data_IF_262554407020
#
_entry.id   IF_262554407020
#
_cell.length_a   1.000
_cell.length_b   1.000
_cell.length_c   1.000
_cell.angle_alpha   90.00
_cell.angle_beta   90.00
_cell.angle_gamma   90.00
#
_symmetry.space_group_name_H-M   'P 1'
#
loop_
_entity.id
_entity.type
_entity.pdbx_description
1 polymer ?
#
# COMPACT_ATOMS: atom_id res chain seq x y z
N UNK A 1 8.19 -27.36 -16.87
CA UNK A 1 6.53 -27.18 -17.79
C UNK A 1 5.87 -26.53 -16.54
N UNK A 2 5.22 -25.40 -16.72
CA UNK A 2 4.30 -24.69 -15.83
C UNK A 2 3.10 -25.35 -15.98
N UNK A 3 2.89 -26.44 -15.13
CA UNK A 3 1.44 -27.58 -15.12
C UNK A 3 0.14 -26.36 -14.43
N UNK A 4 -0.11 -25.15 -15.23
CA UNK A 4 -0.91 -24.35 -14.66
C UNK A 4 -2.30 -24.78 -15.56
N UNK A 5 -2.75 -26.14 -15.16
CA UNK A 5 -4.49 -25.81 -16.05
C UNK A 5 -5.31 -24.87 -15.36
N UNK A 6 -6.00 -24.90 -15.66
CA UNK A 6 -7.67 -24.15 -15.53
C UNK A 6 -7.96 -24.55 -13.83
N UNK A 7 -7.92 -25.74 -13.43
CA UNK A 7 -8.40 -26.11 -12.47
C UNK A 7 -7.73 -25.67 -11.07
N UNK A 8 -5.88 -25.55 -11.16
CA UNK A 8 -5.00 -24.73 -10.56
C UNK A 8 -5.17 -23.65 -10.30
N UNK A 9 -5.52 -22.88 -11.26
CA UNK A 9 -6.16 -21.30 -11.47
C UNK A 9 -7.48 -21.16 -10.97
N UNK A 10 -8.10 -22.08 -10.77
CA UNK A 10 -9.63 -22.00 -9.76
C UNK A 10 -9.45 -22.04 -8.87
N UNK A 11 -8.62 -23.22 -8.03
CA UNK A 11 -8.80 -23.54 -6.73
C UNK A 11 -7.94 -21.70 -5.95
N UNK A 12 -6.24 -21.32 -6.27
CA UNK A 12 -6.02 -20.56 -6.40
C UNK A 12 -6.89 -19.26 -6.26
N UNK A 13 -7.94 -18.78 -7.15
CA UNK A 13 -8.87 -17.85 -6.98
C UNK A 13 -9.77 -18.27 -5.75
N UNK A 14 -10.46 -19.25 -5.77
CA UNK A 14 -10.89 -19.46 -4.49
C UNK A 14 -10.31 -19.34 -3.14
N UNK A 15 -9.30 -19.39 -3.20
CA UNK A 15 -8.48 -19.32 -2.09
C UNK A 15 -8.21 -17.72 -1.82
N UNK A 16 -7.59 -17.20 -3.06
CA UNK A 16 -7.77 -15.99 -2.65
C UNK A 16 -9.06 -15.08 -2.65
N UNK A 17 -10.37 -15.38 -3.12
CA UNK A 17 -11.48 -15.36 -2.73
C UNK A 17 -12.36 -14.91 -1.41
N UNK A 18 -11.72 -16.61 -0.32
CA UNK A 18 -11.81 -16.81 1.09
C UNK A 18 -11.23 -15.54 1.41
N UNK A 19 -9.97 -15.40 1.40
CA UNK A 19 -8.49 -15.05 2.43
C UNK A 19 -8.56 -13.00 1.80
N UNK A 20 -8.94 -13.08 0.85
CA UNK A 20 -8.92 -11.10 0.59
C UNK A 20 -10.69 -10.54 0.85
N UNK A 21 -11.31 -11.93 0.39
CA UNK A 21 -12.69 -11.30 -0.11
C UNK A 21 -13.25 -11.08 -1.35
N UNK A 22 -14.04 -11.24 -1.83
CA UNK A 22 -14.71 -11.05 -3.44
C UNK A 22 -14.45 -9.28 -4.22
N UNK A 23 -15.17 -8.22 -2.91
CA UNK A 23 -14.95 -7.07 -3.12
C UNK A 23 -13.42 -6.16 -3.14
N UNK A 24 -12.32 -7.13 -2.43
CA UNK A 24 -11.45 -6.22 -2.92
C UNK A 24 -10.27 -7.33 -3.70
N UNK A 25 -10.56 -8.38 -4.11
CA UNK A 25 -10.04 -9.02 -5.53
C UNK A 25 -9.64 -8.15 -6.22
N UNK A 26 -11.06 -7.40 -7.14
CA UNK A 26 -10.58 -6.87 -7.87
C UNK A 26 -9.85 -5.50 -8.63
N UNK A 27 -9.49 -5.03 -6.97
CA UNK A 27 -8.63 -4.02 -6.55
C UNK A 27 -7.10 -4.01 -6.72
N UNK A 28 -6.63 -5.49 -5.96
CA UNK A 28 -5.68 -5.91 -5.74
C UNK A 28 -5.07 -6.52 -7.50
N UNK A 29 -6.00 -7.16 -7.82
CA UNK A 29 -6.11 -7.64 -9.41
C UNK A 29 -6.02 -6.14 -10.52
N UNK A 30 -6.31 -5.57 -10.21
CA UNK A 30 -6.07 -3.66 -11.37
C UNK A 30 -4.69 -3.27 -10.44
N UNK A 31 -4.30 -3.55 -9.47
CA UNK A 31 -3.23 -2.91 -8.91
C UNK A 31 -1.92 -3.44 -9.34
N UNK A 32 -2.01 -4.55 -9.02
CA UNK A 32 -0.55 -5.77 -9.74
C UNK A 32 -0.91 -5.73 -11.07
N UNK A 33 -2.03 -5.90 -11.86
CA UNK A 33 -1.89 -5.68 -13.25
C UNK A 33 -1.40 -4.53 -14.05
N UNK A 34 -1.25 -2.95 -13.50
CA UNK A 34 -1.34 -1.99 -13.52
C UNK A 34 0.32 -1.61 -13.61
N UNK A 35 1.52 -2.65 -12.55
CA UNK A 35 2.10 -2.84 -11.97
C UNK A 35 3.14 -3.68 -13.27
N UNK A 36 2.39 -4.97 -13.43
CA UNK A 36 3.33 -6.01 -14.36
C UNK A 36 2.87 -5.36 -15.78
N UNK A 37 2.16 -4.38 -16.21
CA UNK A 37 1.45 -3.74 -17.65
C UNK A 37 3.07 -2.73 -17.60
N UNK A 38 3.17 -2.02 -16.41
CA UNK A 38 4.30 -0.79 -16.69
C UNK A 38 5.33 -1.59 -16.60
N UNK A 39 5.84 -2.86 -16.21
CA UNK A 39 7.12 -3.21 -16.05
C UNK A 39 7.38 -4.14 -17.30
N UNK A 40 6.28 -4.70 -18.08
CA UNK A 40 6.44 -5.04 -19.51
C UNK A 40 6.12 -3.70 -20.51
N UNK A 41 5.93 -2.40 -20.26
CA UNK A 41 6.51 -1.57 -20.86
C UNK A 41 8.11 -1.10 -21.14
N UNK A 42 8.63 -1.22 -19.72
CA UNK A 42 9.96 -0.83 -19.31
C UNK A 42 10.65 -1.82 -19.99
N UNK A 43 10.89 -3.23 -19.88
CA UNK A 43 11.27 -4.39 -20.19
C UNK A 43 11.52 -4.21 -22.00
N UNK A 44 10.26 -3.57 -22.78
CA UNK A 44 10.59 -3.14 -24.01
C UNK A 44 11.06 -2.13 -24.59
N UNK A 45 10.83 -1.35 -23.33
CA UNK A 45 11.61 0.01 -24.27
C UNK A 45 12.91 -0.38 -23.63
N UNK A 46 13.46 -0.65 -23.01
CA UNK A 46 14.68 -1.26 -22.72
C UNK A 46 15.12 -2.75 -23.54
N UNK A 47 14.76 -3.69 -23.75
CA UNK A 47 14.79 -4.02 -25.14
C UNK A 47 15.07 -3.66 -26.35
N UNK A 48 14.32 -2.19 -26.66
CA UNK A 48 14.68 -1.65 -28.08
C UNK A 48 15.83 -0.97 -27.82
N UNK A 49 16.04 -0.32 -26.71
CA UNK A 49 17.30 0.24 -26.70
C UNK A 49 18.44 -0.65 -26.61
N UNK A 50 18.35 -1.42 -26.32
CA UNK A 50 19.57 -2.85 -26.02
C UNK A 50 19.57 -3.47 -27.09
N UNK A 51 18.70 -3.78 -28.16
CA UNK A 51 18.49 -4.04 -29.50
C UNK A 51 19.14 -3.62 -30.73
N UNK A 52 19.08 -2.34 -29.99
CA UNK A 52 20.09 -1.34 -31.60
C UNK A 52 21.47 -1.28 -31.18
N UNK A 53 22.25 -1.26 -29.62
CA UNK A 53 23.44 -1.25 -29.38
C UNK A 53 24.47 -2.48 -29.19
N UNK A 54 23.37 -3.84 -28.92
CA UNK A 54 24.05 -5.17 -28.78
C UNK A 54 23.71 -6.46 -29.73
N UNK A 55 24.49 -6.78 -29.98
CA UNK A 55 24.58 -7.76 -31.47
C UNK A 55 24.40 -8.97 -30.52
N UNK A 56 23.30 -9.38 -30.74
CA UNK A 56 23.22 -11.53 -29.96
C UNK A 56 24.49 -12.23 -28.91
N UNK A 57 25.06 -11.52 -28.48
CA UNK A 57 26.06 -12.22 -27.79
C UNK A 57 25.46 -12.58 -26.28
N UNK A 58 25.15 -11.07 -26.01
CA UNK A 58 25.07 -10.82 -24.36
C UNK A 58 24.00 -10.68 -23.88
N UNK A 59 22.79 -10.91 -24.84
CA UNK A 59 21.51 -11.80 -24.57
C UNK A 59 21.02 -13.17 -24.09
N UNK A 60 22.28 -13.96 -25.18
CA UNK A 60 22.54 -15.27 -24.41
C UNK A 60 22.86 -15.51 -23.60
N UNK A 61 24.15 -14.19 -23.06
CA UNK A 61 24.64 -14.58 -21.56
C UNK A 61 24.15 -14.41 -20.21
N UNK A 62 23.13 -13.05 -20.17
CA UNK A 62 22.07 -12.91 -19.68
C UNK A 62 21.05 -14.11 -19.31
N UNK A 63 20.60 -14.55 -20.50
CA UNK A 63 19.81 -15.87 -20.32
C UNK A 63 20.31 -16.74 -19.74
N UNK A 64 21.38 -17.33 -20.26
CA UNK A 64 21.87 -18.23 -19.15
C UNK A 64 22.35 -17.80 -17.68
N UNK A 65 22.66 -16.70 -17.54
CA UNK A 65 22.93 -16.32 -15.71
C UNK A 65 21.38 -16.04 -15.16
N UNK A 66 20.47 -15.73 -15.92
CA UNK A 66 19.26 -15.81 -15.43
C UNK A 66 18.74 -17.18 -14.98
N UNK A 67 18.37 -18.17 -16.41
CA UNK A 67 18.16 -19.46 -16.42
C UNK A 67 18.99 -20.29 -14.80
N UNK A 68 20.54 -20.22 -14.47
CA UNK A 68 20.65 -20.59 -13.35
C UNK A 68 20.48 -20.33 -12.11
N UNK A 69 20.15 -18.70 -12.17
CA UNK A 69 19.79 -18.06 -10.86
C UNK A 69 18.63 -18.19 -10.61
N UNK A 70 17.22 -19.10 -12.00
CA UNK A 70 15.79 -19.40 -11.49
C UNK A 70 16.02 -20.32 -10.72
N UNK A 71 16.85 -21.42 -11.55
CA UNK A 71 17.56 -22.52 -10.81
C UNK A 71 17.78 -22.96 -9.52
N UNK A 72 18.97 -22.53 -9.03
CA UNK A 72 19.24 -21.85 -7.92
C UNK A 72 18.01 -21.38 -6.59
N UNK A 73 17.11 -20.11 -6.98
CA UNK A 73 16.17 -19.93 -6.31
C UNK A 73 15.47 -21.40 -6.22
N UNK A 74 15.03 -21.63 -7.14
CA UNK A 74 13.77 -22.64 -7.34
C UNK A 74 14.51 -24.14 -6.34
N UNK A 75 15.75 -24.80 -6.27
CA UNK A 75 16.14 -25.47 -5.15
C UNK A 75 16.31 -24.95 -3.94
N UNK A 76 16.41 -23.78 -3.47
CA UNK A 76 16.25 -22.72 -1.95
C UNK A 76 15.08 -22.93 -1.73
N UNK A 77 14.04 -22.62 -2.58
CA UNK A 77 12.46 -22.72 -2.04
C UNK A 77 11.92 -23.88 -2.07
N UNK A 78 12.39 -24.99 -2.65
CA UNK A 78 12.10 -26.69 -2.31
C UNK A 78 13.12 -26.89 -1.07
N UNK A 79 14.07 -26.51 -0.95
CA UNK A 79 14.52 -26.76 -0.07
C UNK A 79 13.98 -26.41 1.68
N UNK A 80 13.72 -24.92 1.84
CA UNK A 80 13.55 -24.06 2.57
C UNK A 80 12.06 -24.69 3.17
N UNK A 81 10.89 -24.77 1.97
CA UNK A 81 9.22 -25.24 2.06
C UNK A 81 9.17 -26.84 2.47
N UNK A 82 10.11 -27.59 2.02
CA UNK A 82 10.31 -28.79 3.15
C UNK A 82 10.89 -28.71 4.13
N UNK A 83 11.89 -27.94 5.02
CA UNK A 83 12.55 -27.72 6.11
C UNK A 83 11.12 -27.10 6.92
N UNK A 84 10.07 -26.32 6.28
CA UNK A 84 9.54 -25.37 7.21
C UNK A 84 8.33 -26.19 7.23
N UNK A 85 7.71 -27.05 6.06
CA UNK A 85 6.45 -28.18 6.39
C UNK A 85 6.88 -29.65 7.24
N UNK A 86 7.99 -29.88 7.42
CA UNK A 86 8.55 -30.76 8.31
C UNK A 86 8.40 -30.07 10.07
N UNK A 87 8.54 -29.26 9.93
CA UNK A 87 8.89 -28.06 11.29
C UNK A 87 7.27 -27.83 11.75
N UNK A 88 6.52 -27.54 10.83
CA UNK A 88 4.86 -27.35 10.95
C UNK A 88 4.30 -28.42 11.26
N UNK A 89 5.24 -29.86 10.65
CA UNK A 89 4.14 -31.37 11.17
C UNK A 89 4.66 -31.70 12.71
N UNK A 90 6.02 -31.65 12.78
CA UNK A 90 6.46 -32.39 13.83
C UNK A 90 5.05 -30.79 15.18
N UNK A 91 5.58 -29.64 15.19
CA UNK A 91 4.68 -28.50 16.09
C UNK A 91 3.21 -28.73 16.18
N UNK A 92 2.19 -29.44 14.82
CA UNK A 92 1.03 -29.75 15.09
C UNK A 92 0.82 -31.23 15.67
N UNK A 93 1.93 -32.24 15.32
CA UNK A 93 1.92 -33.25 16.01
C UNK A 93 2.20 -33.53 17.63
N UNK A 94 2.54 -32.29 17.93
CA UNK A 94 3.57 -31.79 19.32
C UNK A 94 1.90 -31.64 20.05
N UNK A 95 1.08 -30.78 19.13
CA UNK A 95 -0.45 -30.00 19.47
C UNK A 95 -1.66 -30.86 19.47
N UNK A 96 -1.88 -32.07 18.96
CA UNK A 96 -2.70 -33.20 18.69
C UNK A 96 -2.61 -34.25 20.06
N UNK A 97 -1.32 -33.65 21.08
CA UNK A 97 -1.40 -34.73 21.90
C UNK A 97 -2.07 -33.65 22.93
N UNK A 98 -2.33 -32.40 23.20
CA UNK A 98 -3.40 -31.59 24.10
C UNK A 98 -3.63 -30.60 24.31
N UNK A 99 -5.16 -31.24 23.78
CA UNK A 99 -5.98 -30.47 23.20
C UNK A 99 -7.42 -31.81 23.29
N UNK A 100 -7.93 -32.05 24.17
CA UNK A 100 -9.19 -32.39 24.68
C UNK A 100 -9.79 -31.73 25.69
N UNK A 101 -10.63 -30.34 25.57
CA UNK A 101 -11.31 -30.64 26.99
C UNK A 101 -12.95 -29.44 25.95
N UNK A 102 -13.87 -30.11 26.18
CA UNK A 102 -15.06 -29.56 25.50
C UNK A 102 -15.72 -29.18 26.81
N UNK A 103 -16.86 -28.10 26.51
CA UNK A 103 -18.27 -27.86 26.57
C UNK A 103 -18.28 -26.59 26.89
N UNK A 104 -19.94 -26.26 26.40
CA UNK A 104 -21.03 -25.32 26.94
C UNK A 104 -21.23 -24.14 27.23
N UNK A 105 -22.01 -23.84 26.07
CA UNK A 105 -22.88 -23.17 26.78
C UNK A 105 -23.35 -21.28 27.27
N UNK A 106 -24.02 -20.66 26.25
CA UNK A 106 -24.68 -19.87 26.93
C UNK A 106 -24.61 -18.67 26.94
N UNK A 107 -25.33 -17.31 26.66
CA UNK A 107 -25.70 -16.27 27.55
C UNK A 107 -24.63 -15.36 27.22
N UNK A 108 -24.99 -14.22 26.37
CA UNK A 108 -24.34 -13.25 26.86
C UNK A 108 -24.92 -11.98 26.07
N UNK A 109 -25.93 -11.36 26.61
CA UNK A 109 -27.41 -10.36 26.49
C UNK A 109 -26.38 -9.40 26.67
N UNK A 110 -25.70 -8.70 25.25
CA UNK A 110 -25.23 -7.57 25.34
C UNK A 110 -25.99 -6.45 25.15
N UNK A 111 -26.42 -5.87 26.36
CA UNK A 111 -27.28 -4.83 26.19
C UNK A 111 -25.84 -3.84 26.83
N UNK A 112 -25.28 -2.73 25.48
CA UNK A 112 -24.68 -1.94 25.23
C UNK A 112 -24.66 -1.26 23.94
N UNK A 113 -25.38 -0.35 24.06
CA UNK A 113 -25.23 0.53 23.11
C UNK A 113 -24.27 1.92 23.54
N UNK A 114 -23.05 2.17 23.11
CA UNK A 114 -22.25 3.86 23.48
C UNK A 114 -22.40 4.61 22.38
N UNK A 115 -24.05 5.74 22.92
CA UNK A 115 -24.10 6.60 22.03
C UNK A 115 -22.99 7.68 22.43
N UNK A 116 -21.85 7.93 21.52
CA UNK A 116 -21.23 8.67 21.46
C UNK A 116 -20.99 9.31 20.39
N UNK A 117 -21.73 10.64 19.96
CA UNK A 117 -21.25 11.59 19.44
C UNK A 117 -20.22 11.15 18.34
N UNK A 118 -20.50 11.27 16.95
CA UNK A 118 -19.68 11.76 16.17
C UNK A 118 -20.17 12.66 15.18
N UNK A 119 -20.67 13.80 15.52
CA UNK A 119 -20.38 14.83 14.74
C UNK A 119 -19.21 14.91 14.05
N UNK A 120 -19.16 13.93 12.80
CA UNK A 120 -18.04 14.43 11.69
C UNK A 120 -18.64 15.78 10.88
N UNK A 121 -17.90 16.82 11.56
CA UNK A 121 -18.13 17.78 10.33
C UNK A 121 -17.38 17.66 8.93
N UNK A 122 -18.25 17.92 8.22
CA UNK A 122 -18.22 17.35 7.03
C UNK A 122 -16.81 18.53 6.36
N UNK A 123 -15.92 17.75 6.37
CA UNK A 123 -14.61 18.55 5.70
C UNK A 123 -14.68 18.24 3.96
N UNK A 124 -14.58 19.50 3.68
CA UNK A 124 -14.15 19.95 2.64
C UNK A 124 -14.17 19.41 1.38
N UNK A 125 -14.34 19.79 0.28
CA UNK A 125 -14.12 20.18 -1.07
C UNK A 125 -12.76 18.85 -1.71
N UNK A 126 -13.20 18.45 -2.63
CA UNK A 126 -13.13 18.11 -3.62
C UNK A 126 -11.09 17.82 -3.43
N UNK A 127 -11.07 16.38 -3.27
CA UNK A 127 -9.47 16.23 -3.37
C UNK A 127 -8.98 15.68 -4.33
N UNK A 128 -8.92 16.65 -5.46
CA UNK A 128 -8.06 16.37 -6.52
C UNK A 128 -6.89 16.42 -6.42
N UNK A 129 -6.60 14.97 -6.49
CA UNK A 129 -4.80 14.49 -6.73
C UNK A 129 -4.20 15.15 -7.66
N UNK A 130 -4.30 15.84 -8.66
CA UNK A 130 -3.71 17.12 -9.42
C UNK A 130 -3.45 18.26 -9.04
N UNK A 131 -4.01 18.50 -7.86
CA UNK A 131 -3.40 19.99 -7.11
C UNK A 131 -2.46 19.60 -6.00
N UNK A 132 -2.18 18.22 -5.93
CA UNK A 132 -0.58 18.05 -4.99
C UNK A 132 0.85 17.86 -5.92
N UNK A 133 0.56 18.27 -7.57
CA UNK A 133 1.23 17.41 -8.09
C UNK A 133 2.36 18.60 -8.78
N UNK A 134 1.93 20.36 -8.28
CA UNK A 134 2.21 21.56 -8.95
C UNK A 134 3.48 22.44 -7.60
N UNK A 135 2.96 21.71 -6.49
CA UNK A 135 3.85 22.92 -5.40
C UNK A 135 5.29 22.36 -5.07
N UNK A 136 6.12 23.38 -5.45
CA UNK A 136 7.36 23.26 -4.96
C UNK A 136 7.08 23.30 -3.69
N UNK A 137 8.34 22.10 -3.13
CA UNK A 137 8.73 22.25 -1.54
C UNK A 137 8.64 23.05 -0.86
N UNK A 138 8.76 22.84 0.61
CA UNK A 138 8.90 24.23 1.37
C UNK A 138 10.63 24.85 1.31
N UNK A 139 10.84 23.34 1.52
CA UNK A 139 12.76 23.58 1.97
C UNK A 139 13.31 24.42 0.53
N UNK A 140 12.86 24.26 -0.49
CA UNK A 140 13.31 24.54 -2.23
C UNK A 140 12.97 26.45 -2.17
N UNK A 141 11.53 26.77 -1.68
CA UNK A 141 11.12 28.24 -1.51
C UNK A 141 12.00 28.76 -0.68
N UNK A 142 12.26 28.42 0.61
CA UNK A 142 13.06 28.49 1.50
C UNK A 142 14.91 29.29 1.18
N UNK A 143 15.36 28.37 0.05
CA UNK A 143 16.59 28.59 -0.42
C UNK A 143 16.57 29.97 -1.53
N UNK A 144 15.22 29.79 -2.28
CA UNK A 144 15.15 31.22 -3.19
C UNK A 144 14.52 32.08 -2.46
N UNK A 145 14.95 32.76 -1.15
CA UNK A 145 13.61 33.58 -0.49
C UNK A 145 12.67 34.20 -1.00
N UNK A 146 11.46 32.93 -1.60
CA UNK A 146 10.84 33.32 -1.67
C UNK A 146 9.60 33.58 -1.01
N UNK A 147 8.80 34.56 -0.84
CA UNK A 147 8.02 35.05 -0.05
C UNK A 147 6.67 33.92 0.37
N UNK A 148 7.18 32.79 1.22
CA UNK A 148 5.82 31.78 1.24
C UNK A 148 4.05 32.41 2.01
N UNK A 149 3.98 33.32 2.27
CA UNK A 149 2.86 33.71 3.22
C UNK A 149 2.36 35.01 2.57
N UNK A 150 1.32 34.86 1.97
CA UNK A 150 0.29 35.94 1.82
C UNK A 150 -0.56 36.64 2.83
N UNK A 151 -0.01 37.81 3.16
CA UNK A 151 -0.59 38.42 4.23
C UNK A 151 -2.27 38.61 4.00
N UNK A 152 -3.27 37.58 4.72
CA UNK A 152 -4.78 38.05 4.47
C UNK A 152 -5.15 39.74 4.77
N UNK A 153 -6.43 39.61 3.88
CA UNK A 153 -6.79 40.91 4.16
C UNK A 153 -6.90 41.19 4.62
N UNK A 154 -7.43 40.70 5.94
CA UNK A 154 -7.56 41.04 7.60
C UNK A 154 -6.26 41.41 8.38
N UNK A 155 -4.94 41.22 8.02
CA UNK A 155 -3.71 41.24 8.38
C UNK A 155 -3.33 42.45 7.79
N UNK A 156 -3.69 43.00 6.35
CA UNK A 156 -3.28 43.96 6.16
C UNK A 156 -4.05 45.41 6.19
N UNK A 157 -5.14 45.13 6.67
CA UNK A 157 -6.20 46.03 7.36
C UNK A 157 -6.08 46.24 9.07
N UNK A 158 -5.35 45.44 9.90
CA UNK A 158 -4.82 45.48 11.20
C UNK A 158 -3.75 46.74 11.54
N UNK A 159 -2.59 47.16 10.33
CA UNK A 159 -1.95 48.00 10.41
C UNK A 159 -2.44 49.28 10.22
N UNK A 160 -3.64 49.59 9.47
CA UNK A 160 -4.44 51.03 9.52
C UNK A 160 -5.59 50.96 10.35
N UNK A 161 -5.63 50.23 11.45
CA UNK A 161 -6.89 50.15 12.56
C UNK A 161 -6.13 51.28 13.25
N UNK A 162 -6.79 52.30 14.14
CA UNK A 162 -6.58 53.10 14.72
C UNK A 162 -7.12 52.15 15.78
N UNK A 163 -5.87 52.39 16.94
CA UNK A 163 -5.49 51.79 18.23
C UNK A 163 -7.22 52.04 19.27
N UNK A 164 -7.89 50.87 19.40
CA UNK A 164 -8.94 50.97 20.07
C UNK A 164 -8.58 51.25 21.26
N UNK A 165 -8.78 52.55 21.83
CA UNK A 165 -8.73 52.83 22.89
C UNK A 165 -9.25 52.32 24.06
N UNK A 166 -7.81 52.01 24.88
CA UNK A 166 -8.74 51.49 26.54
C UNK A 166 -9.83 52.11 26.93
N UNK A 167 -11.08 51.14 27.01
CA UNK A 167 -12.37 51.78 27.46
C UNK A 167 -12.16 52.35 28.76
N UNK A 168 -12.22 52.93 29.08
CA UNK A 168 -12.02 54.16 30.52
C UNK A 168 -13.35 53.82 30.69
N UNK A 169 -13.78 52.81 31.66
CA UNK A 169 -15.09 53.03 32.37
C UNK A 169 -15.50 53.81 32.99
N UNK A 170 -16.86 54.51 32.45
CA UNK A 170 -17.03 55.95 33.17
C UNK A 170 -17.33 55.77 34.19
N UNK A 171 -17.50 54.70 34.56
CA UNK A 171 -17.72 54.02 36.25
C UNK A 171 -16.73 53.93 37.05
N UNK A 172 -15.59 55.15 37.88
CA UNK A 172 -14.78 54.43 39.00
C UNK A 172 -14.58 56.30 39.49
#
# INVERSE_FOLDING_TARGET
MIDLGISKLALIGAVALIVIGPERLPKVARTVGALVGRAQRYINDVKAEVSREVELEELRKMRTEFENAARDVEQTIHKEVNEHTQALNEALGGVEASGTAESDASGVSAGYVPSWDSAHKSHNGRKSWRVKQGARPIWFKRQQNVRVWVQSGAARVKRHRPASGRNRSFFE
#
